data_IF_750449514539
#
_entry.id   IF_750449514539
#
_cell.length_a   1.000
_cell.length_b   1.000
_cell.length_c   1.000
_cell.angle_alpha   90.00
_cell.angle_beta   90.00
_cell.angle_gamma   90.00
#
_symmetry.space_group_name_H-M   'P 1'
#
loop_
_entity.id
_entity.type
_entity.pdbx_description
1 polymer ?
#
# COMPACT_ATOMS: atom_id res chain seq x y z
N UNK A 1 -1.11 3.08 10.38
CA UNK A 1 -2.39 2.40 10.93
C UNK A 1 -3.09 3.55 11.81
N UNK A 2 -2.34 4.10 13.24
CA UNK A 2 -3.19 4.78 13.88
C UNK A 2 -3.89 5.82 13.06
N UNK A 3 -3.88 6.48 11.59
CA UNK A 3 -5.02 7.22 11.35
C UNK A 3 -6.61 6.37 10.78
N UNK A 4 -6.41 5.44 11.01
CA UNK A 4 -7.69 4.36 10.28
C UNK A 4 -8.32 3.91 12.19
N UNK A 5 -7.63 3.58 12.80
CA UNK A 5 -8.00 3.47 14.24
C UNK A 5 -8.48 4.71 14.71
N UNK A 6 -8.33 5.67 14.35
CA UNK A 6 -8.95 7.59 15.26
C UNK A 6 -9.74 7.49 13.92
N UNK A 7 -9.85 6.94 13.03
CA UNK A 7 -11.08 7.01 12.14
C UNK A 7 -12.50 6.02 12.85
N UNK A 8 -12.12 4.91 12.87
CA UNK A 8 -13.35 3.76 13.66
C UNK A 8 -13.24 4.32 15.38
N UNK A 9 -12.04 5.05 15.89
CA UNK A 9 -12.79 6.21 17.24
C UNK A 9 -13.71 7.16 17.13
N UNK A 10 -13.35 7.99 16.11
CA UNK A 10 -14.58 9.19 16.14
C UNK A 10 -15.94 8.19 15.35
N UNK A 11 -15.88 7.47 14.55
CA UNK A 11 -17.14 6.73 13.94
C UNK A 11 -17.82 6.16 15.68
N UNK A 12 -17.45 5.63 16.43
CA UNK A 12 -17.40 4.61 17.52
C UNK A 12 -18.48 6.33 18.23
N UNK A 13 -17.17 7.06 18.69
CA UNK A 13 -18.19 8.28 19.37
C UNK A 13 -19.04 8.87 19.23
N UNK A 14 -19.22 9.53 17.54
CA UNK A 14 -20.65 10.10 16.79
C UNK A 14 -21.40 9.13 16.59
N UNK A 15 -21.33 7.59 17.07
CA UNK A 15 -22.14 6.92 16.29
C UNK A 15 -24.11 7.18 16.41
N UNK A 16 -24.43 8.49 17.50
CA UNK A 16 -25.97 8.57 17.86
C UNK A 16 -26.55 9.72 16.30
N UNK A 17 -25.22 10.14 15.73
CA UNK A 17 -25.51 10.93 14.98
C UNK A 17 -25.03 10.58 13.59
N UNK A 18 -24.60 9.72 13.01
CA UNK A 18 -24.34 8.87 12.31
C UNK A 18 -25.67 8.05 11.56
N UNK A 19 -25.96 8.08 10.17
CA UNK A 19 -26.88 7.47 9.92
C UNK A 19 -26.94 5.99 10.33
N UNK A 20 -28.21 5.10 9.58
CA UNK A 20 -27.88 3.52 10.28
C UNK A 20 -26.81 3.26 9.15
N UNK A 21 -26.62 3.21 7.95
CA UNK A 21 -25.60 2.91 7.23
C UNK A 21 -24.63 4.02 7.09
N UNK A 22 -23.40 4.01 7.35
CA UNK A 22 -22.48 5.14 7.07
C UNK A 22 -21.50 4.50 6.36
N UNK A 23 -21.06 4.89 4.65
CA UNK A 23 -19.75 4.61 3.87
C UNK A 23 -18.90 5.45 3.89
N UNK A 24 -17.47 5.26 4.54
CA UNK A 24 -16.78 6.02 4.58
C UNK A 24 -15.45 5.06 4.05
N UNK A 25 -14.70 6.48 3.30
CA UNK A 25 -13.11 6.07 2.47
C UNK A 25 -11.79 6.81 3.03
N UNK A 26 -11.33 5.97 3.94
CA UNK A 26 -10.20 6.16 4.83
C UNK A 26 -8.83 5.70 4.13
N UNK A 27 -7.93 6.93 3.88
CA UNK A 27 -7.04 7.10 3.44
C UNK A 27 -6.57 8.16 2.95
N UNK A 28 -5.18 8.12 2.17
CA UNK A 28 -4.79 9.23 1.66
C UNK A 28 -5.37 9.76 0.19
N UNK A 29 -6.37 10.71 0.73
CA UNK A 29 -6.67 11.63 -0.94
C UNK A 29 -5.82 11.53 -1.73
N UNK A 30 -4.18 11.31 -1.71
CA UNK A 30 -3.68 11.49 -3.27
C UNK A 30 -2.62 10.47 -2.52
N UNK A 31 -2.51 9.51 -3.50
CA UNK A 31 -1.11 8.68 -2.85
C UNK A 31 -0.13 9.07 -3.87
N UNK A 32 0.87 8.41 -3.59
CA UNK A 32 1.91 8.13 -4.95
C UNK A 32 1.94 6.82 -5.36
N UNK A 33 1.66 6.93 -7.10
CA UNK A 33 1.38 5.75 -7.88
C UNK A 33 2.54 4.87 -7.76
N UNK A 34 3.02 3.58 -8.39
CA UNK A 34 3.39 2.61 -8.14
C UNK A 34 4.96 2.96 -8.93
N UNK A 35 5.02 3.37 -10.41
CA UNK A 35 6.55 3.81 -10.44
C UNK A 35 7.00 5.19 -9.40
N UNK A 36 6.21 6.09 -8.82
CA UNK A 36 6.77 6.80 -8.22
C UNK A 36 7.08 6.35 -6.87
N UNK A 37 6.84 5.59 -6.51
CA UNK A 37 6.94 4.30 -5.01
C UNK A 37 8.32 3.73 -5.30
N UNK A 38 8.33 2.98 -6.20
CA UNK A 38 9.59 2.39 -6.38
C UNK A 38 10.82 3.04 -6.81
N UNK A 39 10.38 3.87 -7.86
CA UNK A 39 11.48 5.47 -7.92
C UNK A 39 12.08 5.48 -6.52
N UNK A 40 11.69 6.10 -5.50
CA UNK A 40 11.60 6.80 -4.14
C UNK A 40 12.10 4.93 -3.61
N UNK A 41 11.71 4.36 -3.71
CA UNK A 41 12.58 3.12 -2.58
C UNK A 41 13.82 3.25 -3.56
N UNK A 42 14.07 3.17 -4.62
CA UNK A 42 15.01 2.52 -5.73
C UNK A 42 16.16 3.34 -5.09
N UNK A 43 16.07 4.51 -5.48
CA UNK A 43 16.75 5.90 -4.68
C UNK A 43 17.57 5.70 -3.40
N UNK A 44 16.09 5.20 -1.99
CA UNK A 44 16.88 5.18 -1.02
C UNK A 44 17.71 4.38 -0.73
N UNK A 45 17.34 2.99 -1.39
CA UNK A 45 18.00 2.06 -1.14
C UNK A 45 19.78 1.82 -1.82
N UNK A 46 19.81 2.46 -3.27
CA UNK A 46 20.59 2.09 -4.17
C UNK A 46 21.51 3.60 -4.45
N UNK A 47 20.86 4.36 -4.24
CA UNK A 47 21.36 5.94 -4.54
C UNK A 47 21.37 5.58 -5.93
N UNK A 48 20.36 4.88 -6.73
CA UNK A 48 20.09 4.73 -8.10
C UNK A 48 18.68 5.06 -8.66
N UNK A 49 18.36 5.58 -9.48
CA UNK A 49 16.59 5.33 -10.06
C UNK A 49 16.99 4.32 -11.03
N UNK A 50 15.75 3.07 -10.53
CA UNK A 50 15.44 1.70 -11.42
C UNK A 50 14.88 2.19 -12.10
N UNK A 51 15.48 2.21 -13.41
CA UNK A 51 14.10 2.01 -14.59
C UNK A 51 13.14 0.93 -14.52
N UNK A 52 11.99 1.03 -13.82
CA UNK A 52 10.91 0.04 -14.24
C UNK A 52 10.69 -0.51 -15.56
N UNK A 53 11.22 -1.58 -16.08
CA UNK A 53 10.35 -2.46 -17.19
C UNK A 53 8.78 -2.42 -17.28
N UNK A 54 8.28 -1.41 -17.58
CA UNK A 54 6.93 -1.99 -18.14
C UNK A 54 6.39 -3.18 -19.27
N UNK A 55 5.86 -4.17 -18.19
CA UNK A 55 5.32 -5.39 -18.69
C UNK A 55 3.65 -4.92 -19.57
N UNK A 56 3.82 -5.53 -20.96
CA UNK A 56 2.43 -5.03 -21.20
C UNK A 56 1.13 -5.95 -20.62
N UNK A 57 -0.06 -4.81 -19.99
CA UNK A 57 -1.03 -5.97 -19.18
C UNK A 57 -1.28 -7.20 -19.47
N UNK A 58 -1.70 -7.34 -20.64
CA UNK A 58 -1.66 -8.71 -21.44
C UNK A 58 -0.92 -9.58 -21.42
N UNK A 59 0.39 -9.45 -20.86
CA UNK A 59 1.00 -10.40 -20.97
C UNK A 59 1.04 -10.87 -19.37
N UNK A 60 1.46 -9.60 -18.37
CA UNK A 60 1.51 -9.67 -17.22
C UNK A 60 0.27 -10.66 -16.66
N UNK A 61 -0.90 -10.55 -17.15
CA UNK A 61 -2.08 -11.26 -16.87
C UNK A 61 -2.16 -12.58 -16.67
N UNK A 62 -1.54 -13.16 -18.16
CA UNK A 62 -1.13 -14.21 -18.59
C UNK A 62 -0.15 -15.04 -18.06
N UNK A 63 1.08 -14.61 -17.44
CA UNK A 63 1.98 -14.46 -16.69
C UNK A 63 1.47 -15.16 -15.10
N UNK A 64 0.61 -14.24 -14.59
CA UNK A 64 -0.11 -14.35 -13.17
C UNK A 64 -1.48 -15.79 -12.98
N UNK A 65 -2.00 -15.63 -14.51
CA UNK A 65 -3.17 -16.30 -14.79
C UNK A 65 -2.35 -18.29 -14.67
N UNK A 66 -1.30 -18.23 -15.48
CA UNK A 66 -0.13 -19.36 -15.39
C UNK A 66 0.12 -19.78 -13.98
N UNK A 67 0.75 -18.98 -13.36
CA UNK A 67 1.29 -19.22 -12.08
C UNK A 67 0.31 -19.38 -10.69
N UNK A 68 -1.15 -18.91 -11.55
CA UNK A 68 -2.34 -19.54 -10.36
C UNK A 68 -2.96 -21.08 -10.59
N UNK A 69 -2.43 -21.54 -11.78
CA UNK A 69 -2.88 -23.04 -11.95
C UNK A 69 -2.13 -23.64 -11.59
N UNK A 70 -0.80 -23.30 -11.94
CA UNK A 70 0.43 -24.02 -11.45
C UNK A 70 0.68 -24.23 -10.19
N UNK A 71 0.29 -22.78 -9.34
CA UNK A 71 0.33 -23.09 -7.86
C UNK A 71 -0.78 -24.16 -7.14
N UNK A 72 0.16 -25.58 -7.06
CA UNK A 72 -1.02 -25.97 -5.98
C UNK A 72 -0.54 -25.91 -4.84
N UNK A 73 0.01 -25.36 -4.51
CA UNK A 73 0.61 -25.24 -2.54
C UNK A 73 0.25 -24.34 -2.16
N UNK A 74 0.87 -23.28 -2.93
CA UNK A 74 0.62 -21.47 -2.50
C UNK A 74 0.05 -20.74 -3.32
N UNK A 75 -1.12 -20.56 -3.19
CA UNK A 75 -1.08 -19.05 -4.24
C UNK A 75 -0.44 -18.57 -4.48
N UNK A 76 -0.09 -17.57 -5.76
CA UNK A 76 0.17 -16.37 -5.85
C UNK A 76 -0.08 -15.01 -5.18
N UNK A 77 0.57 -14.36 -4.41
CA UNK A 77 0.06 -13.09 -4.07
C UNK A 77 -0.38 -12.42 -5.17
N UNK A 78 0.06 -12.14 -5.95
CA UNK A 78 -0.29 -11.15 -7.34
C UNK A 78 -1.20 -11.72 -8.34
N UNK A 79 -2.56 -11.59 -7.99
CA UNK A 79 -3.53 -12.11 -8.64
C UNK A 79 -4.29 -11.11 -9.99
N UNK A 80 -4.21 -11.86 -11.11
CA UNK A 80 -4.56 -11.39 -12.22
C UNK A 80 -5.47 -9.69 -12.38
N UNK A 81 -6.53 -9.90 -11.63
CA UNK A 81 -7.28 -8.42 -11.48
C UNK A 81 -6.16 -7.09 -10.26
N UNK A 82 -5.55 -7.55 -9.86
CA UNK A 82 -4.62 -6.75 -9.07
C UNK A 82 -3.78 -5.88 -10.57
N UNK A 83 -3.51 -6.48 -11.49
CA UNK A 83 -2.53 -6.07 -12.31
C UNK A 83 -3.33 -4.90 -13.54
N UNK A 84 -4.88 -5.00 -13.30
CA UNK A 84 -5.71 -3.86 -14.05
C UNK A 84 -5.22 -2.04 -12.97
N UNK A 85 -5.42 -2.24 -11.31
CA UNK A 85 -5.37 -1.43 -10.60
C UNK A 85 -3.43 -1.46 -10.65
N UNK A 86 -2.76 -1.59 -11.07
CA UNK A 86 -1.63 -1.31 -10.71
C UNK A 86 -0.81 -0.24 -11.53
N UNK A 87 -1.90 0.53 -12.34
CA UNK A 87 -1.31 1.20 -13.17
C UNK A 87 -2.40 2.75 -12.76
N UNK A 88 -3.53 2.52 -11.92
CA UNK A 88 -4.47 3.38 -11.72
C UNK A 88 -3.87 4.48 -10.56
N UNK A 89 -4.12 5.59 -10.64
CA UNK A 89 -3.74 6.75 -9.63
C UNK A 89 -4.84 7.30 -9.06
N UNK A 90 -4.94 6.64 -8.28
CA UNK A 90 -6.27 6.46 -6.86
C UNK A 90 -6.03 7.94 -6.24
N UNK A 91 -7.05 8.47 -6.74
CA UNK A 91 -7.67 9.86 -6.11
C UNK A 91 -9.04 9.51 -5.04
N UNK A 92 -8.79 9.45 -3.37
CA UNK A 92 -9.47 9.12 -2.80
C UNK A 92 -10.31 10.01 -2.63
N UNK A 93 -11.90 9.75 -2.41
CA UNK A 93 -12.34 10.79 -2.18
C UNK A 93 -12.98 10.84 -0.49
N UNK A 94 -12.65 11.67 0.31
CA UNK A 94 -12.42 11.04 1.49
C UNK A 94 -13.79 12.94 2.11
N UNK A 95 -14.28 13.47 1.64
CA UNK A 95 -15.25 14.70 1.65
C UNK A 95 -16.15 13.93 3.14
N UNK A 96 -16.45 12.72 2.78
CA UNK A 96 -17.75 12.04 3.77
C UNK A 96 -16.70 12.10 5.14
N UNK A 97 -15.89 11.58 5.12
CA UNK A 97 -15.07 10.60 6.69
C UNK A 97 -14.46 12.71 7.31
N UNK A 98 -14.50 13.56 6.02
CA UNK A 98 -14.07 14.81 6.71
C UNK A 98 -15.13 15.67 6.91
N UNK A 99 -16.10 15.59 6.73
CA UNK A 99 -17.53 16.36 6.78
C UNK A 99 -18.73 15.36 8.06
N UNK A 100 -18.31 14.20 8.26
CA UNK A 100 -19.19 13.64 9.42
C UNK A 100 -18.26 13.27 10.49
N UNK A 101 -16.92 12.87 10.09
CA UNK A 101 -16.30 12.48 11.18
C UNK A 101 -15.46 13.52 11.86
N UNK A 102 -14.91 14.89 10.92
CA UNK A 102 -13.83 15.76 10.93
C UNK A 102 -12.52 15.18 10.81
N UNK A 103 -12.61 13.66 9.99
CA UNK A 103 -10.87 13.04 10.33
C UNK A 103 -10.48 13.49 8.73
N UNK A 104 -9.53 13.22 9.44
CA UNK A 104 -8.18 13.24 7.79
C UNK A 104 -6.81 12.66 8.27
N UNK A 105 -6.37 11.88 7.28
CA UNK A 105 -4.74 11.25 7.54
C UNK A 105 -3.88 12.28 7.93
N UNK A 106 -2.89 11.61 8.82
CA UNK A 106 -1.73 12.69 9.54
C UNK A 106 -0.74 12.12 8.93
N UNK A 107 -0.87 11.00 8.74
CA UNK A 107 0.53 9.76 8.22
C UNK A 107 0.21 10.53 6.07
N UNK A 108 1.07 10.07 5.73
CA UNK A 108 1.81 10.16 4.34
C UNK A 108 2.43 9.31 3.74
N UNK A 109 2.35 8.58 2.89
CA UNK A 109 3.42 6.94 2.66
C UNK A 109 4.41 7.84 1.87
N UNK A 110 4.49 8.95 1.46
CA UNK A 110 5.56 9.93 0.67
C UNK A 110 6.98 10.31 1.84
N UNK A 111 5.61 10.76 3.15
CA UNK A 111 7.03 10.89 4.34
C UNK A 111 7.38 9.55 5.19
N UNK A 112 6.79 8.80 5.18
CA UNK A 112 7.18 7.75 6.44
C UNK A 112 8.17 6.60 5.52
N UNK A 113 7.68 6.85 4.34
CA UNK A 113 8.79 5.86 2.99
C UNK A 113 10.14 6.16 3.06
N UNK A 114 10.89 6.97 3.06
CA UNK A 114 12.38 7.40 3.58
C UNK A 114 12.70 6.86 5.23
N UNK A 115 12.21 6.86 6.28
CA UNK A 115 11.89 6.25 7.41
C UNK A 115 11.87 4.96 7.54
N UNK A 116 11.25 4.27 7.05
CA UNK A 116 11.00 2.80 6.75
C UNK A 116 12.20 2.44 6.35
N UNK A 117 12.80 2.94 5.53
CA UNK A 117 14.33 2.38 4.42
C UNK A 117 14.83 2.74 5.10
N UNK A 118 15.11 3.87 6.11
CA UNK A 118 16.21 3.90 7.02
C UNK A 118 16.65 3.23 8.01
N UNK A 119 15.69 2.91 8.63
CA UNK A 119 15.21 1.93 9.81
C UNK A 119 15.67 0.13 8.89
N UNK A 120 15.55 -0.08 7.70
CA UNK A 120 15.78 -1.15 7.30
C UNK A 120 17.16 -1.36 7.04
N UNK A 121 17.75 -0.07 6.51
CA UNK A 121 19.20 -0.40 6.44
C UNK A 121 20.31 -0.29 7.64
N UNK A 122 19.65 0.18 8.36
CA UNK A 122 20.03 0.50 10.13
C UNK A 122 20.07 -1.14 10.72
N UNK A 123 19.38 -2.37 10.60
CA UNK A 123 19.23 -3.23 11.06
C UNK A 123 18.37 -4.10 10.44
N UNK A 124 18.99 -4.73 8.72
CA UNK A 124 17.82 -5.69 8.16
C UNK A 124 17.53 -7.04 8.59
N UNK A 125 18.21 -7.47 9.34
CA UNK A 125 17.79 -8.48 10.19
C UNK A 125 16.77 -8.63 11.13
N UNK A 126 16.87 -7.48 11.90
CA UNK A 126 16.05 -7.09 12.74
C UNK A 126 14.42 -6.79 12.15
N UNK A 127 15.22 -5.84 11.17
CA UNK A 127 13.73 -5.05 10.30
C UNK A 127 12.98 -6.56 9.72
N UNK A 128 13.69 -7.35 9.32
CA UNK A 128 12.43 -8.65 8.32
C UNK A 128 11.76 -9.24 9.85
N UNK A 129 12.65 -9.65 10.78
CA UNK A 129 12.07 -10.30 11.81
C UNK A 129 10.91 -9.50 12.62
N UNK A 130 11.11 -8.05 13.41
CA UNK A 130 9.84 -7.46 12.94
C UNK A 130 8.57 -7.49 12.89
N UNK A 131 8.69 -7.48 11.36
CA UNK A 131 7.83 -7.30 10.05
C UNK A 131 7.40 -8.67 9.82
N UNK A 132 7.73 -9.90 10.15
CA UNK A 132 7.77 -11.32 10.01
C UNK A 132 7.88 -11.45 8.60
N UNK A 133 8.49 -10.99 7.62
CA UNK A 133 8.81 -11.24 6.52
C UNK A 133 10.13 -12.19 6.60
N UNK A 134 10.07 -13.26 5.61
CA UNK A 134 11.26 -13.96 5.01
C UNK A 134 12.61 -13.04 4.67
N UNK A 135 13.38 -13.45 5.60
CA UNK A 135 14.57 -12.33 5.71
C UNK A 135 15.37 -12.60 4.65
N UNK A 136 16.24 -12.00 4.37
CA UNK A 136 16.86 -11.92 3.05
C UNK A 136 17.88 -13.06 2.31
N UNK A 137 16.90 -14.21 1.97
CA UNK A 137 17.41 -15.08 1.37
C UNK A 137 18.82 -14.88 0.02
N UNK A 138 20.04 -14.88 0.34
CA UNK A 138 20.50 -14.51 -0.90
C UNK A 138 21.11 -15.94 -1.27
N UNK A 139 20.91 -15.88 -2.16
CA UNK A 139 21.05 -17.42 -2.93
C UNK A 139 21.51 -17.02 -4.12
#
# INVERSE_FOLDING_TARGET
MDDVVTAMALAVEKRRELPPETRLLIGEPKTLSYDEMQRVISFLLYQKEMKTLSVPKWFAKTGAWLQCLAAWKHKPFIRPWMIDFADDHFELNIDQAKKVLGWEPKQKIARTLPIMIADLKKDPEAWYKKNQLPGLRYR
#
